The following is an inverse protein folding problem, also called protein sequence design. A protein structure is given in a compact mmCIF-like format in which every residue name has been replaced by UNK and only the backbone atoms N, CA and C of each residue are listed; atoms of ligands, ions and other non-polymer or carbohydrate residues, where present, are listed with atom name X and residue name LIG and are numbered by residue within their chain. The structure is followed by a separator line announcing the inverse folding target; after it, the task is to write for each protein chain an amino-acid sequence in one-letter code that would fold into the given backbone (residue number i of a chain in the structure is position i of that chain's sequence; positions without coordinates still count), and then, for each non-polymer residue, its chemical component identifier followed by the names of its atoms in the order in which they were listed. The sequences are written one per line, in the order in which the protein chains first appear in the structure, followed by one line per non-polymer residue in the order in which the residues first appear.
data_IF_552005624209
#
_entry.id   IF_552005624209
#
_cell.length_a   1.000
_cell.length_b   1.000
_cell.length_c   1.000
_cell.angle_alpha   90.00
_cell.angle_beta   90.00
_cell.angle_gamma   90.00
#
_symmetry.space_group_name_H-M   'P 1'
#
loop_
_entity.id
_entity.type
_entity.pdbx_description
1 polymer ?
#
# COMPACT_ATOMS: atom_id res chain seq x y z
N UNK A 1 49.53 -35.59 -65.78
CA UNK A 1 49.61 -34.20 -65.86
C UNK A 1 50.79 -33.37 -65.28
N UNK A 2 51.90 -33.88 -65.38
CA UNK A 2 52.49 -33.06 -66.83
C UNK A 2 52.82 -31.59 -66.34
N UNK A 3 53.91 -31.37 -66.76
CA UNK A 3 55.10 -31.43 -67.22
C UNK A 3 56.09 -30.13 -66.64
N UNK A 4 57.07 -30.31 -66.88
CA UNK A 4 58.65 -29.44 -67.65
C UNK A 4 58.88 -28.31 -66.32
N UNK A 5 59.91 -28.65 -65.96
CA UNK A 5 61.32 -27.59 -65.87
C UNK A 5 61.72 -27.48 -67.52
N UNK A 6 62.94 -26.37 -68.02
CA UNK A 6 64.08 -26.69 -66.86
C UNK A 6 64.96 -24.53 -67.37
N UNK A 7 66.02 -24.42 -66.26
CA UNK A 7 66.70 -24.30 -66.72
C UNK A 7 67.21 -22.93 -67.52
N UNK A 8 68.05 -21.95 -66.92
CA UNK A 8 69.43 -22.29 -66.85
C UNK A 8 70.43 -21.40 -66.33
N UNK A 9 71.42 -21.80 -65.83
CA UNK A 9 72.73 -20.94 -64.84
C UNK A 9 73.73 -20.75 -66.53
N UNK A 10 74.70 -20.63 -66.74
CA UNK A 10 75.93 -19.87 -65.41
C UNK A 10 76.02 -18.56 -66.33
N UNK A 11 77.46 -18.55 -65.70
CA UNK A 11 79.26 -18.04 -65.85
C UNK A 11 79.60 -17.12 -65.05
N UNK A 12 80.75 -17.68 -64.73
CA UNK A 12 81.74 -16.99 -63.31
C UNK A 12 83.09 -16.45 -64.21
N UNK A 13 83.74 -15.11 -63.78
CA UNK A 13 84.69 -14.82 -63.29
C UNK A 13 85.51 -14.65 -64.70
N UNK A 14 87.00 -13.66 -65.32
CA UNK A 14 88.17 -13.35 -64.17
C UNK A 14 88.68 -11.93 -64.31
N UNK A 15 88.50 -11.39 -63.28
CA UNK A 15 90.58 -11.13 -62.55
C UNK A 15 90.79 -9.57 -62.93
N UNK A 16 91.73 -9.51 -61.56
CA UNK A 16 92.80 -8.65 -61.43
C UNK A 16 92.52 -6.75 -61.60
N UNK A 17 92.56 -6.45 -60.45
CA UNK A 17 93.37 -5.32 -59.87
C UNK A 17 94.33 -4.55 -60.62
N UNK A 18 94.97 -3.14 -60.73
CA UNK A 18 95.37 -2.37 -59.51
C UNK A 18 95.29 -1.36 -58.94
N UNK A 19 95.47 -0.99 -57.33
CA UNK A 19 96.39 0.06 -57.08
C UNK A 19 96.17 1.22 -56.92
N UNK A 20 95.97 2.01 -55.80
CA UNK A 20 96.07 3.32 -55.38
C UNK A 20 96.23 4.51 -55.65
N UNK A 21 96.44 6.07 -55.23
CA UNK A 21 95.89 6.70 -53.85
C UNK A 21 95.03 7.31 -53.45
N UNK A 22 95.04 7.71 -52.32
CA UNK A 22 93.66 8.86 -51.71
C UNK A 22 94.03 10.20 -51.97
N UNK A 23 93.37 11.41 -51.81
CA UNK A 23 92.60 12.34 -52.27
C UNK A 23 93.87 13.72 -52.23
N UNK A 24 93.72 14.61 -53.23
CA UNK A 24 93.74 16.00 -52.75
C UNK A 24 92.08 16.80 -53.13
N UNK A 25 91.87 17.97 -52.22
CA UNK A 25 90.87 18.11 -52.02
C UNK A 25 90.74 19.64 -52.31
N UNK A 26 90.16 20.51 -53.30
CA UNK A 26 89.64 22.21 -53.28
C UNK A 26 88.07 22.39 -53.76
N UNK A 27 87.69 22.64 -52.74
CA UNK A 27 86.90 23.61 -52.89
C UNK A 27 85.34 23.80 -53.69
N UNK A 28 84.20 23.71 -53.10
CA UNK A 28 82.85 23.63 -53.89
C UNK A 28 82.49 25.45 -53.85
N UNK A 29 82.02 25.80 -55.34
CA UNK A 29 81.06 26.80 -55.91
C UNK A 29 79.71 27.09 -54.78
N UNK A 30 78.96 28.38 -54.78
CA UNK A 30 78.53 29.38 -54.07
C UNK A 30 76.66 28.51 -53.84
N UNK A 31 76.97 27.58 -54.59
CA UNK A 31 75.47 26.97 -54.70
C UNK A 31 75.15 25.58 -53.93
N UNK A 32 76.46 25.43 -53.45
CA UNK A 32 76.52 24.17 -53.00
C UNK A 32 76.47 24.21 -51.12
N UNK A 33 76.68 25.44 -51.12
CA UNK A 33 76.66 26.32 -49.06
C UNK A 33 74.92 26.34 -48.97
N UNK A 34 74.13 27.24 -50.06
CA UNK A 34 72.99 27.06 -49.86
C UNK A 34 72.07 25.92 -49.70
N UNK A 35 72.78 24.93 -50.42
CA UNK A 35 72.08 23.35 -50.53
C UNK A 35 72.68 22.61 -49.11
N UNK A 36 73.51 22.84 -48.18
CA UNK A 36 74.28 22.62 -47.21
C UNK A 36 73.21 23.34 -45.99
N UNK A 37 73.28 24.16 -46.04
CA UNK A 37 72.66 24.74 -44.80
C UNK A 37 70.90 24.62 -44.38
N UNK A 38 70.31 24.48 -45.92
CA UNK A 38 69.00 23.93 -45.69
C UNK A 38 68.63 22.87 -45.83
N UNK A 39 70.13 21.47 -46.00
CA UNK A 39 69.66 20.65 -45.56
C UNK A 39 70.23 20.14 -44.20
N UNK A 40 70.70 20.74 -43.05
CA UNK A 40 71.71 21.10 -42.25
C UNK A 40 70.23 21.34 -41.50
N UNK A 41 69.43 22.32 -41.41
CA UNK A 41 68.12 22.54 -41.08
C UNK A 41 66.90 21.85 -41.15
N UNK A 42 67.04 21.17 -42.24
CA UNK A 42 65.60 20.04 -41.97
C UNK A 42 65.75 18.77 -41.76
N UNK A 43 67.35 19.01 -41.33
CA UNK A 43 67.60 17.40 -40.82
C UNK A 43 67.63 17.97 -38.79
N UNK A 44 67.98 18.98 -38.38
CA UNK A 44 67.91 19.59 -36.98
C UNK A 44 66.21 19.64 -36.47
N UNK A 45 66.11 20.00 -37.73
CA UNK A 45 64.18 20.16 -37.56
C UNK A 45 63.50 18.95 -37.12
N UNK A 46 63.70 17.69 -38.48
CA UNK A 46 63.32 16.55 -38.62
C UNK A 46 63.52 15.71 -37.18
N UNK A 47 64.90 15.91 -36.64
CA UNK A 47 65.48 15.12 -35.71
C UNK A 47 64.79 16.18 -34.10
N UNK A 48 64.64 17.02 -34.06
CA UNK A 48 63.88 18.01 -33.27
C UNK A 48 61.93 17.67 -33.30
N UNK A 49 61.17 17.19 -34.15
CA UNK A 49 60.26 16.55 -34.03
C UNK A 49 60.06 14.92 -33.82
N UNK A 50 60.97 14.42 -34.27
CA UNK A 50 61.34 13.28 -33.63
C UNK A 50 61.60 13.14 -32.11
N UNK A 51 62.10 13.77 -32.02
CA UNK A 51 62.77 13.89 -30.16
C UNK A 51 61.55 14.10 -29.59
N UNK A 52 60.58 15.77 -30.00
CA UNK A 52 59.74 15.96 -29.51
C UNK A 52 58.61 14.59 -29.61
N UNK A 53 57.94 14.21 -30.91
CA UNK A 53 57.07 13.55 -30.34
C UNK A 53 57.28 12.00 -29.69
N UNK A 54 58.89 11.52 -29.62
CA UNK A 54 59.28 10.79 -28.96
C UNK A 54 58.96 10.95 -27.06
N UNK A 55 58.88 12.37 -26.87
CA UNK A 55 58.47 13.10 -25.84
C UNK A 55 56.98 13.41 -25.03
N UNK A 56 56.19 13.31 -26.31
CA UNK A 56 55.22 13.19 -26.32
C UNK A 56 53.96 11.69 -25.62
N UNK A 57 54.85 10.99 -26.57
CA UNK A 57 54.14 9.80 -26.54
C UNK A 57 54.60 9.14 -25.25
N UNK A 58 55.98 9.77 -24.91
CA UNK A 58 56.12 9.37 -23.04
C UNK A 58 55.40 9.71 -22.23
N UNK A 59 54.89 11.02 -22.49
CA UNK A 59 54.57 11.89 -21.63
C UNK A 59 53.02 11.38 -21.41
N UNK A 60 52.36 10.97 -22.58
CA UNK A 60 51.24 10.39 -22.67
C UNK A 60 50.88 9.18 -22.20
N UNK A 61 51.74 8.32 -22.45
CA UNK A 61 52.02 6.86 -21.64
C UNK A 61 51.75 7.13 -20.08
N UNK A 62 52.98 8.02 -19.87
CA UNK A 62 52.95 8.38 -18.04
C UNK A 62 51.74 8.75 -17.36
N UNK A 63 51.11 9.71 -18.32
CA UNK A 63 49.33 10.36 -18.09
C UNK A 63 48.48 9.03 -18.06
N UNK A 64 48.22 8.22 -18.74
CA UNK A 64 47.50 7.09 -19.11
C UNK A 64 47.79 6.38 -18.21
N UNK A 65 49.03 5.61 -18.17
CA UNK A 65 49.69 5.35 -16.47
C UNK A 65 49.26 5.74 -15.16
N UNK A 66 48.92 6.63 -15.23
CA UNK A 66 48.70 7.80 -13.98
C UNK A 66 47.24 6.85 -13.66
N UNK A 67 46.36 7.36 -14.79
CA UNK A 67 44.97 7.73 -14.93
C UNK A 67 44.39 5.77 -14.70
N UNK A 68 44.91 4.97 -15.16
CA UNK A 68 44.67 3.53 -15.00
C UNK A 68 45.65 3.25 -13.66
N UNK A 69 46.44 3.60 -13.07
CA UNK A 69 46.90 3.26 -11.80
C UNK A 69 45.81 3.88 -10.69
N UNK A 70 45.26 5.25 -10.75
CA UNK A 70 44.16 5.87 -10.21
C UNK A 70 42.84 5.30 -10.35
N UNK A 71 42.72 4.84 -11.18
CA UNK A 71 41.50 4.18 -11.36
C UNK A 71 41.16 2.41 -10.54
N UNK A 72 42.40 1.90 -11.13
CA UNK A 72 42.87 0.74 -10.75
C UNK A 72 43.09 0.59 -8.92
N UNK A 73 43.72 1.77 -8.20
CA UNK A 73 43.81 2.01 -6.93
C UNK A 73 42.54 1.74 -6.62
N UNK A 74 41.40 2.74 -6.92
CA UNK A 74 39.87 3.09 -6.64
C UNK A 74 39.21 1.85 -6.64
N UNK A 75 39.08 1.08 -7.72
CA UNK A 75 39.02 -0.57 -7.57
C UNK A 75 39.64 -1.41 -6.53
N UNK A 76 40.71 -1.70 -6.71
CA UNK A 76 41.22 -2.19 -5.58
C UNK A 76 40.81 -1.88 -4.27
N UNK A 77 40.50 0.21 -3.89
CA UNK A 77 39.72 -0.14 -2.64
C UNK A 77 38.53 -0.26 -2.34
N UNK A 78 37.22 -0.41 -3.40
CA UNK A 78 36.28 -0.67 -3.64
C UNK A 78 35.48 -2.10 -3.35
N UNK A 79 37.06 -3.02 -4.17
CA UNK A 79 36.50 -4.57 -4.00
C UNK A 79 37.91 -5.68 -3.10
N UNK A 80 39.11 -5.00 -2.80
CA UNK A 80 40.17 -6.23 -2.35
C UNK A 80 40.42 -5.60 -1.24
N UNK A 81 40.74 -4.00 -0.64
CA UNK A 81 40.79 -3.56 0.76
C UNK A 81 39.51 -3.74 1.68
N UNK A 82 39.23 -4.85 1.60
CA UNK A 82 38.44 -5.02 2.54
C UNK A 82 38.45 -4.27 4.23
N UNK A 83 37.63 -3.04 4.22
CA UNK A 83 37.81 -2.52 5.33
C UNK A 83 37.59 -3.82 6.60
N UNK A 84 38.74 -3.94 7.48
CA UNK A 84 38.79 -4.48 8.48
C UNK A 84 37.73 -4.48 9.34
N UNK A 85 36.72 -5.20 9.62
CA UNK A 85 35.20 -5.06 10.56
C UNK A 85 36.29 -4.23 11.76
N UNK A 86 35.67 -2.81 11.59
CA UNK A 86 36.35 -2.24 13.32
C UNK A 86 35.59 -2.89 13.94
N UNK A 87 36.37 -3.76 15.10
CA UNK A 87 35.94 -4.58 16.17
C UNK A 87 35.52 -3.29 17.07
N UNK A 88 34.70 -2.78 17.32
CA UNK A 88 34.10 -2.14 18.66
C UNK A 88 34.65 -3.05 20.00
N UNK A 89 36.55 -3.62 20.19
CA UNK A 89 36.03 -3.23 21.77
C UNK A 89 35.09 -2.06 22.83
N UNK A 90 34.15 -2.53 22.99
CA UNK A 90 33.84 -0.92 23.95
C UNK A 90 34.37 -0.33 25.29
N UNK A 91 34.72 0.40 25.23
CA UNK A 91 34.98 0.76 26.06
C UNK A 91 34.37 0.45 27.50
N UNK A 92 34.91 -0.17 28.80
CA UNK A 92 34.00 -0.43 29.23
C UNK A 92 33.09 0.53 30.30
N UNK A 93 32.42 1.14 29.54
CA UNK A 93 31.22 2.00 30.15
C UNK A 93 30.01 2.96 29.41
N UNK A 94 30.06 2.28 27.39
CA UNK A 94 28.97 2.70 26.95
C UNK A 94 27.96 1.18 26.87
N UNK A 95 26.57 1.43 27.47
CA UNK A 95 25.88 0.41 27.48
C UNK A 95 25.57 0.20 25.99
N UNK A 96 25.59 -1.02 25.42
CA UNK A 96 25.10 -1.41 24.16
C UNK A 96 23.55 -0.71 24.54
N UNK A 97 23.12 0.16 23.62
CA UNK A 97 21.50 0.26 23.61
C UNK A 97 20.98 -1.15 23.51
N UNK A 98 20.73 -1.81 24.76
CA UNK A 98 19.66 -3.38 24.41
C UNK A 98 19.01 -2.91 22.85
N UNK A 99 19.22 -3.13 22.05
CA UNK A 99 17.91 -3.57 21.14
C UNK A 99 16.75 -3.86 21.90
N UNK A 100 15.80 -2.74 22.42
CA UNK A 100 14.89 -2.83 22.91
C UNK A 100 14.13 -3.68 22.41
N UNK A 101 13.63 -4.34 23.31
CA UNK A 101 12.42 -5.19 22.75
C UNK A 101 11.63 -4.64 21.93
N UNK A 102 11.30 -5.04 21.03
CA UNK A 102 10.88 -4.68 19.88
C UNK A 102 9.42 -4.12 20.29
N UNK A 103 8.85 -3.36 20.95
CA UNK A 103 7.52 -2.97 22.08
C UNK A 103 7.01 -2.85 20.47
N UNK A 104 5.72 -4.32 20.50
CA UNK A 104 5.15 -4.69 19.83
C UNK A 104 4.13 -3.56 20.06
N UNK A 105 4.09 -1.91 19.68
CA UNK A 105 2.67 -1.23 19.66
C UNK A 105 1.00 -2.13 19.48
N UNK A 106 0.63 -1.85 20.08
CA UNK A 106 -1.08 -2.93 20.26
C UNK A 106 -1.52 -2.06 19.38
N UNK A 107 -1.80 -2.61 18.34
CA UNK A 107 -3.06 -2.14 17.06
C UNK A 107 -4.34 -2.12 17.74
N UNK A 108 -5.17 -1.16 16.98
CA UNK A 108 -6.45 -1.11 17.50
C UNK A 108 -7.30 -0.97 16.29
N UNK A 109 -8.70 -1.51 16.04
CA UNK A 109 -9.20 -1.23 14.84
C UNK A 109 -9.81 -0.12 14.91
N UNK A 110 -10.12 0.54 13.72
CA UNK A 110 -10.55 1.74 13.12
C UNK A 110 -11.58 1.31 11.72
N UNK A 111 -12.84 1.60 12.20
CA UNK A 111 -14.52 1.79 11.20
C UNK A 111 -14.58 2.86 11.09
N UNK A 112 -14.55 2.74 9.48
CA UNK A 112 -15.43 4.09 9.04
C UNK A 112 -16.00 3.92 7.92
N UNK A 113 -17.26 4.24 8.64
CA UNK A 113 -18.72 3.38 7.60
C UNK A 113 -18.38 4.72 6.45
N UNK A 114 -18.62 6.23 6.75
CA UNK A 114 -18.19 6.74 5.51
C UNK A 114 -17.48 6.68 4.04
N UNK A 115 -16.26 5.92 4.78
CA UNK A 115 -15.55 5.79 3.66
C UNK A 115 -15.61 4.28 3.46
N UNK A 116 -16.44 3.38 4.19
CA UNK A 116 -16.68 1.68 3.36
C UNK A 116 -15.15 0.98 3.99
N UNK A 117 -14.69 1.25 5.22
CA UNK A 117 -13.31 0.48 5.06
C UNK A 117 -13.00 0.31 6.57
N UNK A 118 -12.17 -0.56 7.39
CA UNK A 118 -11.72 -0.52 8.56
C UNK A 118 -10.20 -0.85 8.44
N UNK A 119 -9.53 -0.29 9.36
CA UNK A 119 -7.89 -0.29 9.08
C UNK A 119 -7.43 -1.05 10.43
N UNK A 120 -6.33 -1.10 10.84
CA UNK A 120 -5.52 -1.38 12.26
C UNK A 120 -4.83 -0.38 12.66
N UNK A 121 -4.64 0.47 13.42
CA UNK A 121 -3.40 1.53 14.09
C UNK A 121 -3.07 1.60 15.05
N UNK A 122 -1.54 2.13 15.39
CA UNK A 122 -1.49 1.80 16.46
C UNK A 122 -2.06 2.80 17.60
N UNK A 123 -1.92 2.52 18.90
CA UNK A 123 -3.14 2.93 19.97
C UNK A 123 -2.49 4.20 20.84
N UNK A 124 -1.16 4.29 20.13
CA UNK A 124 -0.51 6.02 20.54
C UNK A 124 -0.81 6.85 19.35
N UNK A 125 -1.55 6.31 18.24
CA UNK A 125 -1.66 7.44 17.15
C UNK A 125 -2.92 8.50 17.42
N UNK A 126 -3.08 8.94 16.39
CA UNK A 126 -4.51 10.08 16.97
C UNK A 126 -5.26 9.69 15.61
N UNK A 127 -6.75 9.72 15.76
CA UNK A 127 -7.23 9.40 14.91
C UNK A 127 -8.24 10.07 14.81
N UNK A 128 -8.74 10.72 13.52
CA UNK A 128 -9.42 11.86 13.03
C UNK A 128 -10.55 11.40 11.57
N UNK A 129 -11.35 11.51 11.94
CA UNK A 129 -12.13 11.59 10.70
C UNK A 129 -12.84 13.35 9.98
N UNK A 130 -13.17 13.71 8.69
CA UNK A 130 -13.58 15.47 8.87
C UNK A 130 -14.12 15.36 7.25
N UNK A 131 -15.10 15.90 7.08
CA UNK A 131 -15.72 15.87 5.25
C UNK A 131 -15.63 17.80 5.10
N UNK A 132 -14.67 18.23 4.17
CA UNK A 132 -14.61 19.13 3.90
C UNK A 132 -15.16 19.07 2.16
N UNK A 133 -15.78 19.87 1.63
CA UNK A 133 -16.51 20.27 0.41
C UNK A 133 -16.93 18.77 -0.13
N UNK A 134 -17.66 17.89 0.10
CA UNK A 134 -17.75 16.80 0.02
C UNK A 134 -16.59 15.57 -0.14
N UNK A 135 -15.65 16.31 0.27
CA UNK A 135 -14.19 14.96 -0.06
C UNK A 135 -14.07 14.42 1.64
N UNK A 136 -14.46 13.30 1.93
CA UNK A 136 -14.29 12.75 3.11
C UNK A 136 -12.85 12.47 3.18
N UNK A 137 -12.53 12.48 4.55
CA UNK A 137 -11.33 12.33 5.08
C UNK A 137 -11.42 11.33 6.35
N UNK A 138 -10.72 10.08 6.54
CA UNK A 138 -9.57 9.76 7.58
C UNK A 138 -8.44 10.10 8.05
N UNK A 139 -8.14 10.82 9.13
CA UNK A 139 -6.55 10.96 9.65
C UNK A 139 -6.23 10.06 10.63
N UNK A 140 -5.12 9.33 10.37
CA UNK A 140 -4.54 8.88 11.68
C UNK A 140 -2.75 9.22 11.54
N UNK A 141 -2.44 10.19 12.77
CA UNK A 141 -1.62 10.84 13.30
C UNK A 141 -0.67 10.47 13.78
N UNK A 142 0.54 10.13 14.34
CA UNK A 142 1.40 10.30 15.22
C UNK A 142 2.91 11.48 15.45
N UNK A 143 2.30 12.12 16.67
CA UNK A 143 3.37 12.95 16.91
C UNK A 143 4.22 12.43 17.92
N UNK A 144 5.35 12.46 18.02
CA UNK A 144 6.02 11.74 19.85
C UNK A 144 6.18 13.09 20.61
N UNK A 145 6.06 14.44 19.96
CA UNK A 145 6.32 15.70 20.81
C UNK A 145 4.87 16.53 21.21
N UNK A 146 3.62 16.02 20.78
CA UNK A 146 2.23 16.81 20.63
C UNK A 146 1.37 15.57 21.33
N UNK A 147 0.75 16.00 22.22
CA UNK A 147 0.03 15.26 23.20
C UNK A 147 -1.57 15.99 22.99
N UNK A 148 -2.44 16.82 21.87
CA UNK A 148 -3.27 17.48 21.13
C UNK A 148 -3.52 17.05 20.30
N UNK A 149 -4.80 16.42 19.58
CA UNK A 149 -5.31 15.81 18.50
C UNK A 149 -5.06 17.00 17.39
N UNK A 150 -5.09 18.10 17.59
CA UNK A 150 -5.52 19.27 16.81
C UNK A 150 -4.43 20.01 16.28
N UNK A 151 -3.31 19.79 16.38
CA UNK A 151 -2.30 20.51 15.82
C UNK A 151 -1.11 19.77 15.03
N UNK A 152 -1.76 18.75 14.64
CA UNK A 152 -0.86 18.17 13.68
C UNK A 152 -1.19 18.07 12.20
N UNK A 153 -0.40 19.45 11.47
CA UNK A 153 -0.64 19.65 10.39
C UNK A 153 0.81 19.29 9.46
N UNK A 154 0.68 19.35 8.31
CA UNK A 154 1.84 18.72 7.48
C UNK A 154 3.01 20.35 7.53
N UNK A 155 2.65 20.93 7.94
CA UNK A 155 3.49 22.01 8.27
C UNK A 155 3.85 22.37 9.17
N UNK A 156 3.46 21.75 10.27
CA UNK A 156 3.89 22.30 11.87
C UNK A 156 4.05 20.82 12.16
N UNK A 157 3.93 19.68 11.86
CA UNK A 157 4.58 18.37 12.27
C UNK A 157 6.49 18.56 12.27
N UNK A 158 7.07 18.40 13.60
CA UNK A 158 9.05 18.07 13.49
C UNK A 158 8.86 16.90 12.99
N UNK A 159 8.24 16.01 14.04
CA UNK A 159 9.01 14.54 13.83
C UNK A 159 7.48 13.64 14.10
N UNK A 160 7.35 12.67 12.92
CA UNK A 160 6.37 11.64 12.92
C UNK A 160 5.49 11.44 11.88
N UNK A 161 4.10 11.19 11.61
CA UNK A 161 3.69 10.60 10.35
C UNK A 161 2.39 11.36 10.21
N UNK A 162 1.95 11.54 9.37
CA UNK A 162 0.54 11.77 8.95
C UNK A 162 0.02 10.55 8.05
N UNK A 163 -0.62 9.41 8.15
CA UNK A 163 -1.74 8.48 7.02
C UNK A 163 -3.38 9.15 6.89
N UNK A 164 -3.47 9.52 5.57
CA UNK A 164 -4.27 10.06 5.53
C UNK A 164 -4.94 8.94 3.97
N UNK A 165 -6.49 8.84 4.69
CA UNK A 165 -7.02 8.76 3.06
C UNK A 165 -8.12 9.62 3.15
N UNK A 166 -8.28 9.94 1.84
CA UNK A 166 -9.31 10.78 0.83
C UNK A 166 -10.39 10.04 0.01
N UNK A 167 -11.49 10.60 -0.03
CA UNK A 167 -11.82 9.84 -1.29
C UNK A 167 -12.74 11.23 -2.39
N UNK A 168 -12.85 10.86 -3.33
CA UNK A 168 -13.35 11.70 -4.39
C UNK A 168 -13.68 10.80 -5.91
N UNK A 169 -14.78 11.66 -6.08
CA UNK A 169 -15.21 11.07 -7.81
C UNK A 169 -14.86 12.03 -9.12
N UNK A 170 -14.64 11.04 -9.98
CA UNK A 170 -14.33 12.08 -11.84
C UNK A 170 -14.48 10.81 -12.37
N UNK A 171 -15.07 11.40 -13.54
CA UNK A 171 -15.78 10.96 -14.50
C UNK A 171 -14.59 10.63 -16.03
N UNK A 172 -14.06 11.36 -15.73
CA UNK A 172 -13.05 12.23 -16.80
C UNK A 172 -11.36 11.21 -16.98
N UNK A 173 -11.53 11.24 -15.53
CA UNK A 173 -9.96 10.76 -15.74
C UNK A 173 -9.55 9.46 -14.52
N UNK A 174 -9.04 8.14 -15.67
CA UNK A 174 -8.73 7.45 -14.73
C UNK A 174 -7.91 7.38 -13.90
N UNK A 175 -7.43 5.81 -13.09
CA UNK A 175 -6.22 5.89 -11.97
C UNK A 175 -4.86 6.50 -12.15
N UNK A 176 -4.28 6.01 -13.67
CA UNK A 176 -3.52 6.67 -14.08
C UNK A 176 -3.21 7.73 -14.47
N UNK A 177 -3.90 8.69 -15.09
CA UNK A 177 -3.91 9.94 -15.19
C UNK A 177 -4.27 10.69 -14.40
N UNK A 178 -4.75 10.38 -12.96
CA UNK A 178 -5.02 10.85 -11.59
C UNK A 178 -3.78 10.68 -11.05
N UNK A 179 -3.16 9.73 -10.65
CA UNK A 179 -1.76 9.54 -10.30
C UNK A 179 -0.62 10.44 -11.07
N UNK A 180 -0.97 10.49 -11.90
CA UNK A 180 0.08 11.20 -12.96
C UNK A 180 -0.08 12.82 -13.24
N UNK A 181 -1.12 13.24 -12.43
CA UNK A 181 -1.41 14.90 -12.23
C UNK A 181 -0.70 15.04 -10.87
N UNK A 182 -1.19 14.01 -9.91
CA UNK A 182 -0.85 14.55 -8.83
C UNK A 182 0.98 14.61 -8.41
N UNK A 183 1.29 13.20 -9.23
CA UNK A 183 2.88 13.34 -9.55
C UNK A 183 3.44 14.88 -10.27
N UNK A 184 2.80 15.11 -10.84
CA UNK A 184 3.46 16.49 -11.86
C UNK A 184 3.13 17.80 -10.56
N UNK A 185 2.45 17.99 -9.73
CA UNK A 185 1.75 18.39 -9.26
C UNK A 185 3.23 18.63 -7.89
N UNK A 186 3.38 17.91 -7.45
CA UNK A 186 4.78 17.45 -6.57
C UNK A 186 5.74 17.85 -7.82
N UNK A 187 6.50 17.37 -8.79
CA UNK A 187 7.27 18.08 -9.80
C UNK A 187 7.40 19.54 -9.89
N UNK A 188 6.31 20.34 -9.66
CA UNK A 188 6.37 21.77 -10.27
C UNK A 188 6.16 22.30 -8.58
N UNK A 189 6.05 21.70 -7.32
CA UNK A 189 5.81 22.30 -5.74
C UNK A 189 7.07 21.81 -4.89
N UNK A 190 7.78 20.84 -5.15
CA UNK A 190 8.43 20.46 -4.65
C UNK A 190 10.21 21.61 -4.95
N UNK A 191 11.66 21.12 -3.82
CA UNK A 191 12.57 22.34 -4.47
C UNK A 191 13.42 21.09 -5.05
N UNK A 192 14.00 21.29 -5.87
CA UNK A 192 14.76 21.03 -7.09
C UNK A 192 15.38 19.65 -6.17
N UNK A 193 15.99 20.18 -4.76
CA UNK A 193 16.64 18.86 -4.17
C UNK A 193 15.63 17.60 -3.93
N UNK A 194 14.14 17.68 -4.35
CA UNK A 194 13.52 16.46 -3.97
C UNK A 194 13.61 15.79 -4.88
N UNK A 195 13.74 14.40 -4.62
CA UNK A 195 13.60 12.86 -5.69
C UNK A 195 12.20 12.25 -5.60
N UNK A 196 11.80 12.46 -6.33
CA UNK A 196 10.24 11.67 -7.13
C UNK A 196 10.27 10.29 -8.10
N UNK A 197 9.80 9.65 -7.48
CA UNK A 197 9.70 8.10 -8.34
C UNK A 197 8.80 8.32 -9.12
N UNK A 198 9.07 6.89 -10.11
CA UNK A 198 7.83 6.69 -11.25
C UNK A 198 6.86 6.42 -10.36
N UNK A 199 6.03 5.96 -11.24
CA UNK A 199 4.78 5.71 -10.91
C UNK A 199 4.69 3.95 -10.76
N UNK A 200 4.33 3.10 -9.58
CA UNK A 200 4.63 1.95 -9.76
C UNK A 200 3.45 1.33 -9.45
N UNK A 201 2.85 -0.07 -9.78
CA UNK A 201 1.99 -0.62 -9.15
C UNK A 201 1.89 -1.07 -8.06
N UNK A 202 0.95 -1.41 -7.11
CA UNK A 202 1.03 -1.77 -5.99
C UNK A 202 -0.56 -2.54 -5.59
N UNK A 203 -0.96 -2.45 -4.71
CA UNK A 203 -2.23 -2.86 -3.94
C UNK A 203 -2.81 -2.70 -2.52
N UNK A 204 -4.14 -2.32 -2.69
CA UNK A 204 -4.84 -2.08 -1.21
C UNK A 204 -5.87 -2.90 -1.44
N UNK A 205 -5.72 -4.18 -0.05
CA UNK A 205 -6.00 -4.72 0.03
C UNK A 205 -5.66 -5.80 -1.22
N UNK A 206 -7.04 -6.12 -1.95
CA UNK A 206 -7.00 -6.98 -2.96
C UNK A 206 -7.50 -6.23 -4.44
N UNK A 207 -7.02 -4.69 -4.25
CA UNK A 207 -7.70 -3.82 -5.07
C UNK A 207 -6.23 -3.27 -6.16
N UNK A 208 -6.31 -3.49 -7.11
CA UNK A 208 -5.22 -2.84 -7.76
C UNK A 208 -5.16 -1.47 -7.41
N UNK A 209 -3.81 -1.14 -7.43
CA UNK A 209 -3.10 0.44 -6.67
C UNK A 209 -2.55 0.62 -7.62
N UNK A 210 -2.31 2.60 -7.59
CA UNK A 210 -0.83 2.55 -8.34
C UNK A 210 -0.43 3.87 -7.00
N UNK A 211 1.06 3.84 -7.23
CA UNK A 211 1.57 4.81 -6.29
C UNK A 211 2.99 5.73 -6.69
N UNK A 212 3.14 6.32 -6.20
CA UNK A 212 4.78 6.91 -6.36
C UNK A 212 5.10 7.41 -5.25
N UNK A 213 6.41 8.05 -4.79
CA UNK A 213 7.19 8.21 -3.93
C UNK A 213 7.43 9.65 -3.66
N UNK A 214 7.44 10.70 -2.83
CA UNK A 214 8.68 11.92 -3.32
C UNK A 214 9.48 11.83 -1.64
N UNK A 215 10.99 12.08 -1.87
CA UNK A 215 11.44 12.45 -0.64
C UNK A 215 12.10 14.01 -0.53
N UNK A 216 12.20 14.57 0.34
CA UNK A 216 13.18 15.66 0.56
C UNK A 216 11.77 17.00 0.27
N UNK A 217 10.83 16.52 -0.28
CA UNK A 217 9.67 17.30 -0.54
C UNK A 217 9.45 18.27 1.17
N UNK A 218 9.85 18.23 1.55
CA UNK A 218 9.38 19.38 3.23
C UNK A 218 8.89 18.35 4.16
N UNK A 219 9.41 16.71 3.67
CA UNK A 219 8.93 15.90 4.32
C UNK A 219 9.02 14.69 3.51
N UNK A 220 8.97 13.38 3.69
CA UNK A 220 8.80 12.25 2.69
C UNK A 220 7.54 11.79 2.42
N UNK A 221 7.19 11.60 1.40
CA UNK A 221 5.67 11.22 0.72
C UNK A 221 5.53 9.78 0.29
N UNK A 222 4.73 8.70 0.55
CA UNK A 222 3.86 7.91 -0.53
C UNK A 222 2.55 7.21 -1.12
N UNK A 223 2.53 8.09 -2.08
CA UNK A 223 0.99 8.87 -2.52
C UNK A 223 0.19 6.97 -3.34
N UNK A 224 -0.68 6.79 -2.80
CA UNK A 224 -1.19 5.30 -3.29
C UNK A 224 -2.69 5.86 -4.05
N UNK A 225 -2.62 5.57 -4.97
CA UNK A 225 -3.98 5.60 -5.56
C UNK A 225 -5.05 4.23 -5.79
N UNK A 226 -5.61 3.72 -5.53
CA UNK A 226 -7.03 2.84 -5.63
C UNK A 226 -8.15 3.58 -6.00
N UNK A 227 -8.79 2.53 -6.68
CA UNK A 227 -10.34 2.28 -6.99
C UNK A 227 -11.26 1.34 -6.46
N UNK A 228 -12.41 1.83 -5.89
CA UNK A 228 -13.48 0.70 -5.55
C UNK A 228 -14.66 1.44 -5.09
N UNK A 229 -15.60 0.91 -5.16
CA UNK A 229 -17.41 1.54 -5.28
C UNK A 229 -17.23 2.55 -5.91
N UNK A 230 -17.08 2.74 -7.29
CA UNK A 230 -16.97 3.48 -7.81
C UNK A 230 -16.59 5.07 -7.64
N UNK A 231 -15.79 4.67 -6.56
CA UNK A 231 -14.65 5.98 -5.99
C UNK A 231 -13.61 6.12 -5.87
N UNK A 232 -12.79 6.87 -6.12
CA UNK A 232 -11.15 7.45 -5.88
C UNK A 232 -10.53 7.26 -4.65
N UNK A 233 -9.83 6.44 -4.19
CA UNK A 233 -8.80 6.89 -3.11
C UNK A 233 -7.68 7.12 -2.94
N UNK A 234 -7.37 8.24 -2.43
CA UNK A 234 -6.36 8.90 -2.45
C UNK A 234 -5.78 8.78 -0.87
N UNK A 235 -4.54 7.45 -1.08
CA UNK A 235 -3.90 7.17 0.48
C UNK A 235 -2.53 8.01 0.09
N UNK A 236 -2.41 9.12 1.23
CA UNK A 236 -0.87 9.75 1.58
C UNK A 236 -0.28 9.45 2.98
N UNK A 237 0.90 8.80 2.80
CA UNK A 237 1.94 8.20 3.89
C UNK A 237 2.69 9.45 3.99
N UNK A 238 2.38 10.60 4.89
CA UNK A 238 3.40 11.36 5.08
C UNK A 238 4.34 11.51 6.55
N UNK A 239 5.51 11.66 6.56
CA UNK A 239 6.54 11.05 7.46
C UNK A 239 7.84 12.58 7.34
N UNK A 240 7.72 12.35 8.85
CA UNK A 240 9.01 13.56 8.77
C UNK A 240 9.97 13.35 10.26
N UNK A 241 11.43 13.49 10.52
CA UNK A 241 12.64 13.18 11.28
C UNK A 241 13.31 12.40 10.67
N UNK A 242 14.39 12.57 11.59
CA UNK A 242 15.60 11.56 11.47
C UNK A 242 15.63 10.88 10.65
N UNK A 243 16.87 10.15 9.49
CA UNK A 243 16.99 9.48 8.73
C UNK A 243 16.32 7.77 9.31
N UNK A 244 16.28 7.34 10.36
CA UNK A 244 16.44 6.30 11.23
C UNK A 244 14.60 6.39 11.92
N UNK A 245 14.16 7.45 12.22
CA UNK A 245 13.09 7.59 12.33
C UNK A 245 12.16 7.49 11.04
N UNK A 246 12.04 7.85 9.96
CA UNK A 246 11.77 8.17 8.61
C UNK A 246 11.16 6.64 8.05
N UNK A 247 12.11 5.61 8.35
CA UNK A 247 12.16 4.36 8.12
C UNK A 247 10.90 3.76 9.24
N UNK A 248 11.46 4.12 10.06
CA UNK A 248 10.09 3.28 11.15
C UNK A 248 8.55 3.88 10.99
N UNK A 249 8.99 5.15 11.07
CA UNK A 249 7.44 6.01 9.96
C UNK A 249 6.57 5.14 8.78
N UNK A 250 7.62 5.01 8.42
CA UNK A 250 7.31 4.63 6.86
C UNK A 250 6.83 2.98 6.89
N UNK A 251 7.41 1.82 8.03
CA UNK A 251 7.12 0.92 8.35
C UNK A 251 5.51 0.85 9.39
N UNK A 252 5.69 1.89 10.05
CA UNK A 252 4.24 1.61 10.65
C UNK A 252 3.40 2.19 9.66
N UNK A 253 3.44 3.14 8.94
CA UNK A 253 1.91 3.54 8.17
C UNK A 253 2.06 2.63 6.88
N UNK A 254 3.38 1.06 6.53
CA UNK A 254 2.54 0.57 5.51
C UNK A 254 1.89 -0.90 6.48
N UNK A 255 1.59 -1.01 7.57
CA UNK A 255 1.21 -1.65 8.73
C UNK A 255 -0.01 -1.24 8.05
N UNK A 256 -0.37 -0.14 8.39
CA UNK A 256 -2.15 0.74 8.73
C UNK A 256 -2.50 0.03 7.26
N UNK A 257 -1.32 0.43 5.94
CA UNK A 257 -1.77 0.56 4.13
C UNK A 257 -2.27 -1.28 4.32
N UNK A 258 -1.67 -1.98 4.38
CA UNK A 258 -1.73 -3.49 5.20
C UNK A 258 -3.17 -4.27 5.50
N UNK A 259 -3.66 -3.96 6.62
CA UNK A 259 -4.57 -3.55 7.17
C UNK A 259 -5.87 -3.36 6.57
N UNK A 260 -5.64 -2.05 5.57
CA UNK A 260 -6.76 -1.49 4.98
C UNK A 260 -7.96 -3.00 4.54
N UNK A 261 -9.18 -2.97 5.05
CA UNK A 261 -10.26 -3.56 4.56
C UNK A 261 -10.92 -3.02 3.83
N UNK A 262 -11.42 -3.25 2.92
CA UNK A 262 -12.59 -2.32 1.86
C UNK A 262 -14.50 -3.53 2.35
N UNK A 263 -15.27 -3.01 2.90
CA UNK A 263 -16.32 -3.46 3.36
C UNK A 263 -17.11 -4.26 1.74
N UNK A 264 -17.37 -5.06 2.54
CA UNK A 264 -17.79 -6.03 1.01
C UNK A 264 -18.88 -4.70 -0.25
N UNK A 265 -18.78 -4.75 -0.98
CA UNK A 265 -19.25 -4.07 -2.29
C UNK A 265 -21.49 -4.48 -2.06
N UNK A 266 -21.82 -3.80 -1.74
CA UNK A 266 -23.13 -3.47 -1.55
C UNK A 266 -23.70 -4.45 -3.16
N UNK A 267 -23.79 -5.94 -2.90
CA UNK A 267 -23.92 -6.49 -4.63
C UNK A 267 -25.89 -5.80 -4.84
N UNK A 268 -25.91 -4.90 -6.09
CA UNK A 268 -26.76 -4.68 -6.46
C UNK A 268 -27.01 -6.17 -7.65
N UNK A 269 -27.26 -6.75 -6.95
CA UNK A 269 -27.32 -8.27 -7.61
C UNK A 269 -28.90 -8.76 -7.17
N UNK A 270 -29.52 -9.21 -8.05
CA UNK A 270 -30.76 -10.38 -8.06
C UNK A 270 -31.56 -10.14 -6.60
N UNK A 271 -32.02 -9.57 -6.17
CA UNK A 271 -32.44 -9.51 -4.82
C UNK A 271 -33.55 -10.92 -5.31
N UNK A 272 -33.64 -11.58 -4.62
CA UNK A 272 -34.26 -12.77 -4.19
C UNK A 272 -35.62 -12.47 -3.31
N UNK A 273 -36.93 -12.62 -3.61
CA UNK A 273 -38.05 -12.47 -2.73
C UNK A 273 -38.40 -13.74 -2.16
N UNK A 274 -38.25 -13.71 -0.49
CA UNK A 274 -38.90 -14.61 0.01
C UNK A 274 -40.33 -14.22 0.57
N UNK A 275 -41.49 -15.68 -0.10
CA UNK A 275 -42.61 -15.53 0.68
C UNK A 275 -43.03 -16.17 1.35
N UNK A 276 -44.11 -16.21 2.52
CA UNK A 276 -44.16 -16.52 3.34
C UNK A 276 -45.82 -16.88 3.25
N UNK A 277 -46.69 -18.02 3.00
CA UNK A 277 -48.00 -18.11 2.53
C UNK A 277 -48.95 -17.85 4.20
N UNK A 278 -47.77 -18.52 4.56
CA UNK A 278 -49.18 -19.35 6.34
C UNK A 278 -48.77 -17.62 7.01
N UNK A 279 -48.09 -17.18 7.13
CA UNK A 279 -48.11 -16.10 8.16
C UNK A 279 -47.87 -14.61 7.05
N UNK A 280 -48.48 -14.69 5.48
CA UNK A 280 -49.16 -13.65 4.76
C UNK A 280 -47.80 -12.41 4.72
N UNK A 281 -46.56 -12.74 4.84
CA UNK A 281 -45.33 -11.51 4.29
C UNK A 281 -44.62 -12.24 3.05
N UNK A 282 -43.94 -11.12 2.63
CA UNK A 282 -42.85 -11.14 1.81
C UNK A 282 -41.93 -10.31 2.04
N UNK A 283 -40.61 -10.53 1.64
CA UNK A 283 -39.25 -9.46 1.64
C UNK A 283 -38.37 -9.85 0.79
N UNK A 284 -37.71 -9.20 0.67
CA UNK A 284 -36.53 -8.97 -0.32
C UNK A 284 -35.18 -9.12 0.18
N UNK A 285 -34.00 -9.79 -0.33
CA UNK A 285 -33.22 -10.39 0.04
C UNK A 285 -31.90 -10.43 -0.56
N UNK A 286 -30.38 -10.13 -1.09
CA UNK A 286 -29.60 -10.24 -1.46
C UNK A 286 -29.73 -12.01 -1.66
N UNK A 287 -28.47 -12.60 -2.53
CA UNK A 287 -28.26 -13.85 -2.52
C UNK A 287 -27.84 -14.19 -1.33
N UNK A 288 -28.19 -13.97 -0.55
CA UNK A 288 -28.10 -14.86 1.14
C UNK A 288 -27.91 -16.36 1.13
N UNK A 289 -27.20 -17.65 1.71
CA UNK A 289 -27.54 -19.04 1.43
C UNK A 289 -28.62 -19.27 2.44
N UNK A 290 -29.54 -19.64 2.78
CA UNK A 290 -30.53 -20.24 3.13
C UNK A 290 -30.16 -21.73 4.03
N UNK A 291 -28.95 -23.00 3.67
CA UNK A 291 -28.62 -23.78 4.22
C UNK A 291 -27.35 -23.95 4.90
N UNK A 292 -26.45 -22.20 5.54
CA UNK A 292 -25.44 -21.82 5.57
C UNK A 292 -25.25 -22.23 7.33
N UNK A 293 -26.15 -21.90 7.84
CA UNK A 293 -26.06 -21.58 9.30
C UNK A 293 -27.33 -21.36 10.34
N UNK A 294 -26.99 -21.26 11.12
CA UNK A 294 -27.96 -21.16 12.41
C UNK A 294 -28.09 -19.54 13.39
N UNK A 295 -29.07 -18.79 12.73
CA UNK A 295 -29.37 -18.31 13.69
C UNK A 295 -29.85 -17.95 15.01
N UNK A 296 -29.27 -17.80 16.35
CA UNK A 296 -30.33 -17.81 17.87
C UNK A 296 -31.90 -16.68 17.67
N UNK A 297 -32.28 -17.38 17.71
CA UNK A 297 -34.17 -16.59 17.80
C UNK A 297 -34.69 -16.36 19.48
N UNK A 298 -36.00 -15.73 19.26
CA UNK A 298 -36.00 -15.17 20.45
C UNK A 298 -36.15 -16.65 21.53
N UNK A 299 -35.98 -16.13 22.86
CA UNK A 299 -35.95 -17.31 24.00
C UNK A 299 -37.14 -17.73 24.20
N UNK A 300 -37.55 -18.71 23.49
CA UNK A 300 -39.17 -19.12 23.40
C UNK A 300 -39.20 -21.18 22.91
N UNK A 301 -39.41 -21.93 23.72
CA UNK A 301 -40.26 -23.09 23.00
C UNK A 301 -41.23 -23.33 22.07
N UNK A 302 -41.75 -22.36 22.02
CA UNK A 302 -43.04 -21.65 20.49
C UNK A 302 -42.86 -21.11 19.53
N UNK A 303 -41.56 -20.20 19.19
CA UNK A 303 -41.37 -19.57 18.09
C UNK A 303 -40.86 -20.86 17.18
N UNK A 304 -41.59 -20.65 15.61
CA UNK A 304 -41.09 -20.97 14.92
C UNK A 304 -40.32 -20.53 13.76
N UNK A 305 -39.18 -20.83 13.76
CA UNK A 305 -38.00 -20.49 12.67
C UNK A 305 -38.82 -20.51 11.19
N UNK A 306 -38.71 -19.39 10.60
CA UNK A 306 -39.45 -19.56 8.83
C UNK A 306 -38.32 -19.62 7.95
N UNK A 307 -36.75 -18.50 7.96
CA UNK A 307 -36.00 -19.17 7.36
C UNK A 307 -34.70 -18.36 7.91
N UNK A 308 -33.72 -18.87 7.88
CA UNK A 308 -32.15 -18.18 8.93
C UNK A 308 -31.67 -17.95 6.95
N UNK A 309 -30.67 -16.77 6.81
CA UNK A 309 -30.34 -16.60 5.83
C UNK A 309 -28.97 -15.78 6.21
N UNK A 310 -28.13 -16.29 5.82
CA UNK A 310 -26.11 -15.80 6.01
C UNK A 310 -25.58 -15.35 4.77
N UNK A 311 -24.62 -14.32 5.19
CA UNK A 311 -23.80 -13.63 3.88
C UNK A 311 -22.58 -14.40 4.00
N UNK A 312 -22.47 -15.48 2.88
CA UNK A 312 -21.30 -16.15 2.41
C UNK A 312 -20.25 -15.28 2.50
N UNK A 313 -20.28 -14.11 1.56
CA UNK A 313 -18.84 -13.24 1.75
C UNK A 313 -18.70 -13.01 3.20
N UNK A 314 -19.45 -12.80 4.51
CA UNK A 314 -18.63 -12.58 5.85
C UNK A 314 -18.51 -13.60 6.50
N UNK A 315 -18.54 -15.22 6.08
CA UNK A 315 -19.08 -16.78 6.70
C UNK A 315 -17.66 -16.41 6.72
N UNK A 316 -17.08 -16.96 8.51
CA UNK A 316 -15.56 -17.63 8.88
C UNK A 316 -16.49 -18.50 9.64
N UNK A 317 -17.29 -18.87 10.25
CA UNK A 317 -17.63 -20.23 10.83
C UNK A 317 -19.22 -19.71 11.11
N UNK A 318 -19.94 -21.35 11.49
CA UNK A 318 -21.61 -21.43 11.82
C UNK A 318 -21.77 -20.35 12.82
N UNK A 319 -20.81 -19.42 13.58
CA UNK A 319 -21.25 -18.34 14.87
C UNK A 319 -21.06 -17.15 14.23
N UNK A 320 -20.34 -17.00 13.37
CA UNK A 320 -19.46 -15.83 13.01
C UNK A 320 -19.62 -15.41 11.62
N UNK A 321 -20.45 -14.26 11.24
CA UNK A 321 -20.92 -14.08 10.02
C UNK A 321 -22.08 -13.00 9.89
N UNK A 322 -22.24 -12.64 8.98
CA UNK A 322 -23.33 -11.18 8.67
C UNK A 322 -24.95 -12.36 8.49
N UNK A 323 -25.91 -12.29 8.82
CA UNK A 323 -26.81 -13.23 8.28
C UNK A 323 -28.50 -12.45 9.42
N UNK A 324 -29.63 -12.75 8.70
CA UNK A 324 -30.59 -13.25 9.77
C UNK A 324 -31.18 -14.04 9.49
N UNK A 325 -31.90 -14.27 10.65
CA UNK A 325 -32.94 -15.47 11.37
C UNK A 325 -34.63 -14.77 11.33
N UNK A 326 -35.39 -15.21 10.43
CA UNK A 326 -36.78 -15.06 10.98
C UNK A 326 -37.89 -16.00 11.52
N UNK A 327 -38.30 -15.44 12.94
CA UNK A 327 -39.36 -16.39 13.50
C UNK A 327 -40.30 -15.84 13.50
N UNK A 328 -41.46 -16.60 13.62
CA UNK A 328 -42.77 -16.44 14.01
C UNK A 328 -43.42 -17.23 15.38
N UNK A 329 -44.43 -16.22 16.27
CA UNK A 329 -44.37 -17.12 17.42
C UNK A 329 -45.81 -16.62 17.55
N UNK A 330 -46.63 -17.86 17.46
CA UNK A 330 -48.21 -17.41 18.17
C UNK A 330 -48.86 -17.27 19.68
N UNK A 331 -49.26 -16.17 20.05
CA UNK A 331 -49.42 -15.86 21.41
C UNK A 331 -50.64 -15.69 21.76
N UNK A 332 -51.54 -16.21 21.57
CA UNK A 332 -53.03 -15.78 21.67
C UNK A 332 -53.52 -15.17 23.13
N UNK A 333 -53.09 -14.94 24.18
CA UNK A 333 -53.22 -14.75 25.21
C UNK A 333 -52.26 -13.03 26.21
N UNK A 334 -51.31 -12.97 25.12
CA UNK A 334 -50.80 -11.61 25.58
C UNK A 334 -50.26 -11.18 24.61
N UNK A 335 -49.96 -9.28 25.15
CA UNK A 335 -50.22 -8.12 24.04
C UNK A 335 -48.49 -8.18 23.68
N UNK A 336 -47.84 -7.84 22.48
CA UNK A 336 -46.56 -7.46 21.84
C UNK A 336 -45.80 -7.03 22.93
N UNK A 337 -46.45 -5.79 23.64
CA UNK A 337 -45.62 -5.09 24.54
C UNK A 337 -45.12 -5.98 26.17
N UNK A 338 -46.55 -7.08 26.67
CA UNK A 338 -45.68 -7.68 27.03
C UNK A 338 -44.87 -8.77 27.11
N UNK A 339 -45.28 -9.44 26.05
CA UNK A 339 -44.19 -10.33 25.34
C UNK A 339 -42.66 -9.69 25.09
N UNK A 340 -42.56 -8.85 25.02
CA UNK A 340 -41.77 -7.51 24.84
C UNK A 340 -40.56 -7.46 25.93
N UNK A 341 -41.57 -7.52 27.19
CA UNK A 341 -41.46 -6.96 28.65
C UNK A 341 -40.48 -8.60 29.40
N UNK A 342 -41.41 -9.89 28.59
CA UNK A 342 -40.92 -10.67 29.09
C UNK A 342 -39.45 -11.56 28.36
N UNK A 343 -39.69 -11.30 27.14
CA UNK A 343 -38.13 -11.16 26.40
C UNK A 343 -37.29 -10.43 26.79
N UNK A 344 -37.37 -9.15 27.12
CA UNK A 344 -36.43 -8.14 28.00
C UNK A 344 -35.87 -8.64 28.71
N UNK A 345 -36.64 -9.33 30.11
CA UNK A 345 -36.19 -9.76 31.17
C UNK A 345 -35.13 -10.80 31.15
N UNK A 346 -35.65 -11.98 30.26
CA UNK A 346 -34.74 -12.96 29.97
C UNK A 346 -33.45 -13.01 29.53
N UNK A 347 -33.78 -11.77 28.30
CA UNK A 347 -32.29 -11.87 27.85
C UNK A 347 -30.94 -10.79 29.00
N UNK A 348 -31.26 -9.70 29.73
CA UNK A 348 -31.01 -9.57 30.32
C UNK A 348 -30.64 -10.13 31.60
N UNK A 349 -31.49 -11.31 32.08
CA UNK A 349 -30.93 -12.57 32.70
C UNK A 349 -29.93 -13.13 32.64
N UNK A 350 -30.02 -13.73 31.25
CA UNK A 350 -29.32 -14.69 30.32
C UNK A 350 -27.88 -13.79 30.44
N UNK A 351 -27.77 -12.72 30.07
CA UNK A 351 -26.83 -11.70 29.93
C UNK A 351 -25.73 -11.60 31.34
N UNK A 352 -26.55 -11.55 32.11
CA UNK A 352 -25.64 -11.74 33.91
C UNK A 352 -25.00 -12.81 33.95
N UNK A 353 -26.01 -13.77 34.01
CA UNK A 353 -25.69 -15.52 34.14
C UNK A 353 -24.48 -15.61 33.66
N UNK A 354 -24.22 -15.66 31.84
CA UNK A 354 -23.17 -15.82 31.28
C UNK A 354 -21.93 -14.83 31.33
N UNK A 355 -22.10 -13.55 31.42
CA UNK A 355 -21.12 -12.19 31.16
C UNK A 355 -20.61 -11.73 32.60
N UNK A 356 -21.32 -12.44 34.09
CA UNK A 356 -21.37 -11.86 34.80
C UNK A 356 -21.48 -10.10 35.53
N UNK A 357 -22.45 -9.28 34.62
CA UNK A 357 -22.47 -8.05 34.57
C UNK A 357 -23.82 -7.87 33.41
N UNK A 358 -24.26 -6.92 33.81
CA UNK A 358 -25.95 -6.08 32.72
C UNK A 358 -25.05 -5.91 31.67
N UNK A 359 -25.94 -5.86 30.77
CA UNK A 359 -25.61 -5.72 28.91
C UNK A 359 -25.59 -3.69 29.35
N UNK A 360 -25.05 -3.18 27.82
CA UNK A 360 -25.82 -2.17 27.73
C UNK A 360 -26.60 -1.76 26.42
N UNK A 361 -27.74 -2.56 26.96
CA UNK A 361 -28.71 -2.05 25.82
C UNK A 361 -28.95 -1.16 25.18
N UNK A 362 -29.68 -1.18 24.14
CA UNK A 362 -30.50 -0.01 23.37
C UNK A 362 -31.48 -0.27 23.03
N UNK A 363 -32.47 0.50 22.98
CA UNK A 363 -34.59 -0.26 22.43
C UNK A 363 -34.44 1.16 21.62
N UNK A 364 -34.86 0.31 20.20
CA UNK A 364 -34.59 1.35 18.65
C UNK A 364 -36.14 1.06 18.00
N UNK A 365 -36.65 2.01 17.93
CA UNK A 365 -38.12 2.21 17.29
C UNK A 365 -37.60 2.24 16.04
N UNK A 366 -38.62 1.20 15.31
CA UNK A 366 -37.74 0.63 13.45
C UNK A 366 -38.85 0.41 12.82
N UNK A 367 -39.01 0.48 11.36
CA UNK A 367 -39.88 0.03 10.39
C UNK A 367 -39.70 -1.23 10.11
N UNK A 368 -40.79 -2.19 10.03
CA UNK A 368 -40.54 -3.44 8.91
C UNK A 368 -41.47 -3.21 8.08
N UNK A 369 -41.60 -3.14 6.99
CA UNK A 369 -42.29 -2.68 5.74
C UNK A 369 -43.03 -1.55 6.33
N UNK A 370 -44.78 -1.48 6.05
CA UNK A 370 -45.61 -0.97 7.06
C UNK A 370 -45.64 -0.89 8.50
N UNK A 371 -45.35 -1.60 8.80
CA UNK A 371 -45.52 -2.05 10.33
C UNK A 371 -44.49 -1.58 11.67
N UNK A 372 -44.87 -0.69 12.41
CA UNK A 372 -43.99 -0.34 13.77
C UNK A 372 -43.56 -1.81 14.39
N UNK A 373 -42.13 -1.43 14.90
CA UNK A 373 -41.01 -2.19 15.60
C UNK A 373 -40.28 -1.86 16.63
N UNK A 374 -40.05 -2.77 17.37
CA UNK A 374 -38.66 -2.36 18.25
C UNK A 374 -37.59 -2.80 18.60
N UNK A 375 -36.38 -2.46 17.96
CA UNK A 375 -35.04 -3.65 17.97
C UNK A 375 -34.19 -3.62 18.93
N UNK A 376 -34.13 -4.59 19.89
CA UNK A 376 -33.26 -4.84 21.06
C UNK A 376 -31.85 -4.81 20.49
N UNK A 377 -30.73 -3.96 20.57
CA UNK A 377 -30.12 -3.97 20.46
C UNK A 377 -29.03 -4.13 21.68
N UNK A 378 -28.05 -5.28 20.97
CA UNK A 378 -27.34 -5.08 22.55
C UNK A 378 -27.52 -5.89 24.12
N UNK A 379 -28.97 -6.51 23.64
CA UNK A 379 -29.51 -7.36 24.62
C UNK A 379 -29.21 -8.82 24.61
N UNK A 380 -28.53 -9.52 23.63
CA UNK A 380 -28.17 -10.92 23.88
C UNK A 380 -26.76 -10.74 23.65
N UNK A 381 -26.48 -11.98 24.85
CA UNK A 381 -25.19 -12.43 25.06
C UNK A 381 -24.09 -13.06 23.42
N UNK A 382 -24.89 -13.53 23.05
CA UNK A 382 -24.51 -14.39 21.59
C UNK A 382 -24.25 -13.44 20.93
N UNK A 383 -24.67 -12.01 21.06
CA UNK A 383 -24.00 -11.02 19.92
C UNK A 383 -24.91 -10.49 18.71
N UNK A 384 -26.28 -10.90 18.58
CA UNK A 384 -27.54 -10.97 17.70
C UNK A 384 -28.32 -10.12 18.61
N UNK A 385 -29.02 -8.98 17.59
CA UNK A 385 -29.95 -8.07 18.28
C UNK A 385 -31.38 -8.36 17.59
N UNK A 386 -32.24 -8.68 18.30
CA UNK A 386 -33.69 -8.88 17.50
C UNK A 386 -34.92 -7.86 17.84
N UNK A 387 -35.62 -7.74 16.51
CA UNK A 387 -36.44 -6.66 16.41
C UNK A 387 -37.84 -7.68 16.05
N UNK A 388 -38.86 -6.53 17.21
CA UNK A 388 -40.22 -7.70 17.46
C UNK A 388 -41.13 -6.74 16.40
N UNK A 389 -42.20 -7.16 16.19
CA UNK A 389 -43.21 -6.93 15.34
C UNK A 389 -44.18 -7.06 15.29
N UNK A 390 -45.58 -6.39 15.63
CA UNK A 390 -46.97 -7.20 15.84
C UNK A 390 -47.31 -7.85 13.88
N UNK A 391 -47.33 -8.61 14.05
CA UNK A 391 -48.04 -8.91 12.56
C UNK A 391 -49.95 -9.73 12.54
N UNK A 392 -50.46 -9.34 13.51
CA UNK A 392 -51.46 -10.13 14.38
C UNK A 392 -52.57 -9.64 13.51
N UNK A 393 -53.66 -10.50 13.22
CA UNK A 393 -54.56 -10.68 12.45
C UNK A 393 -56.09 -10.57 13.36
N UNK A 394 -57.24 -10.30 12.81
CA UNK A 394 -58.44 -10.29 13.61
C UNK A 394 -58.67 -11.43 14.58
N UNK A 395 -58.29 -12.50 14.61
CA UNK A 395 -58.32 -13.52 15.43
C UNK A 395 -57.18 -14.32 15.92
N UNK A 396 -55.90 -13.57 15.75
CA UNK A 396 -54.92 -14.68 16.14
C UNK A 396 -53.46 -13.18 16.61
N UNK A 397 -53.30 -13.43 17.73
CA UNK A 397 -51.98 -12.98 18.32
C UNK A 397 -50.64 -13.23 17.60
N UNK A 398 -49.76 -12.50 16.94
CA UNK A 398 -48.79 -13.13 15.48
C UNK A 398 -47.35 -12.09 16.21
N UNK A 399 -46.32 -12.26 16.33
CA UNK A 399 -45.30 -11.82 16.66
C UNK A 399 -44.42 -12.51 15.57
N UNK A 400 -43.98 -11.39 14.99
CA UNK A 400 -42.60 -11.43 14.01
C UNK A 400 -41.48 -11.18 14.52
N UNK A 401 -40.09 -12.24 14.74
CA UNK A 401 -39.30 -12.03 15.34
C UNK A 401 -38.22 -12.18 14.09
N UNK A 402 -37.00 -10.88 14.11
CA UNK A 402 -35.84 -11.33 13.70
C UNK A 402 -35.05 -10.82 14.01
N UNK A 403 -33.84 -11.99 13.86
CA UNK A 403 -32.43 -11.86 14.68
C UNK A 403 -31.78 -11.57 13.55
N UNK A 404 -30.46 -10.07 14.39
CA UNK A 404 -29.90 -10.49 13.26
C UNK A 404 -28.46 -10.60 13.96
N UNK A 405 -27.65 -10.86 13.10
CA UNK A 405 -26.33 -11.25 13.22
C UNK A 405 -25.34 -10.13 12.38
N UNK A 406 -24.33 -9.14 13.29
CA UNK A 406 -24.31 -7.94 12.55
C UNK A 406 -22.60 -7.61 12.82
N UNK A 407 -21.51 -8.37 11.83
CA UNK A 407 -20.26 -8.33 11.82
C UNK A 407 -19.72 -7.76 11.40
N UNK A 408 -20.16 -7.13 10.07
CA UNK A 408 -19.38 -6.14 9.73
C UNK A 408 -19.76 -4.73 9.85
N UNK A 409 -20.95 -4.60 10.73
CA UNK A 409 -20.60 -3.36 11.46
C UNK A 409 -22.17 -2.16 10.37
N UNK A 410 -21.64 -1.33 9.97
CA UNK A 410 -22.84 -0.27 9.10
C UNK A 410 -22.60 -0.84 7.46
N UNK A 411 -21.92 -1.50 7.55
CA UNK A 411 -22.07 -2.15 5.71
C UNK A 411 -23.28 -3.14 6.05
N UNK A 412 -23.64 -3.82 7.08
CA UNK A 412 -24.50 -4.93 6.60
C UNK A 412 -25.77 -4.39 7.71
N UNK A 413 -25.40 -3.05 8.48
CA UNK A 413 -27.02 -2.23 8.57
C UNK A 413 -27.60 -1.64 7.79
N UNK A 414 -26.92 -1.26 6.96
CA UNK A 414 -27.75 -0.92 5.23
C UNK A 414 -28.33 -1.95 4.65
N UNK A 415 -27.92 -2.93 4.41
CA UNK A 415 -28.46 -4.41 3.69
C UNK A 415 -29.53 -4.64 4.69
N UNK A 416 -29.44 -5.05 6.13
CA UNK A 416 -31.02 -5.13 6.78
C UNK A 416 -31.69 -4.15 7.03
N UNK A 417 -31.50 -2.61 7.22
CA UNK A 417 -32.55 -1.97 6.93
C UNK A 417 -33.17 -1.91 5.15
N UNK A 418 -32.55 -2.22 4.33
CA UNK A 418 -33.00 -2.23 2.80
C UNK A 418 -34.13 -3.55 2.78
N UNK A 419 -33.25 -4.90 3.22
CA UNK A 419 -34.54 -6.35 3.87
C UNK A 419 -35.79 -5.49 4.96
N UNK A 420 -35.44 -4.93 6.18
CA UNK A 420 -36.64 -4.37 6.71
C UNK A 420 -37.67 -3.70 5.68
N UNK A 421 -37.42 -2.62 5.03
CA UNK A 421 -38.22 -1.54 4.41
C UNK A 421 -38.74 -2.44 2.98
N UNK A 422 -38.26 -3.69 2.39
CA UNK A 422 -38.66 -4.21 1.50
C UNK A 422 -40.17 -5.33 2.01
N UNK A 423 -40.46 -5.50 3.16
CA UNK A 423 -41.26 -6.21 3.76
C UNK A 423 -42.75 -6.09 3.40
N UNK A 424 -43.56 -6.96 3.02
CA UNK A 424 -44.91 -6.63 2.43
C UNK A 424 -45.60 -7.54 3.23
N UNK A 425 -46.94 -7.33 4.12
CA UNK A 425 -48.06 -8.08 4.54
C UNK A 425 -48.82 -8.14 3.81
N UNK A 426 -49.63 -8.88 3.47
CA UNK A 426 -50.67 -9.19 3.12
C UNK A 426 -51.92 -10.10 3.32
#
# INVERSE_FOLDING_TARGET
MEDKLPETQPEVQPTIQPEQPGPQPVTPTPQQAETLDAREKEATASAKKKKFKRRVIIIGGIFGALILLSVSVTIYKKYFLKNEPIVYVPDEKERIPQVGDVEIKKMVQANSGELRLSLDYPEDAFISEAQVNGIKKLNVMYAPSTSEVGDVLEDTLDEGYIFRISTFTTEIRDLEQLTQVKRDSFISKCPETADISGIEGDSVSTTPALSFTATNCNGDYKLTYTEKFNVHYEITQFFRGDFGYKQRYRAATEDILRSINFYPELVEGDTVTFTEDIFKFSFEHPKFDDNCCDITGPISNKAQTIIVLGDLESFIDKTTFDGIGIFVERTPSISLQEYIDVQRKILIDDYIVVKGKAPTPQEISVKVGDRDGIMFKGYSWRGNDLVYVDISNEDRNIFLIISVLNISGDSFTETFNTILRSFKFF
#
